data_IF_050292541646
#
_entry.id   IF_050292541646
#
_cell.length_a   1.000
_cell.length_b   1.000
_cell.length_c   1.000
_cell.angle_alpha   90.00
_cell.angle_beta   90.00
_cell.angle_gamma   90.00
#
_symmetry.space_group_name_H-M   'P 1'
#
loop_
_entity.id
_entity.type
_entity.pdbx_description
1 polymer ?
#
# COMPACT_ATOMS: atom_id res chain seq x y z
N UNK A 1 12.06 8.89 8.82
CA UNK A 1 12.53 7.35 8.50
C UNK A 1 11.52 6.80 8.44
N UNK A 2 10.33 6.73 8.67
CA UNK A 2 9.09 5.66 8.90
C UNK A 2 9.01 5.09 7.34
N UNK A 3 9.21 6.11 6.31
CA UNK A 3 8.87 6.45 4.45
C UNK A 3 9.96 5.18 4.16
N UNK A 4 11.08 5.44 4.84
CA UNK A 4 12.15 4.47 3.99
C UNK A 4 11.99 3.13 4.31
N UNK A 5 11.64 2.74 5.34
CA UNK A 5 11.48 1.76 5.72
C UNK A 5 10.04 0.85 4.79
N UNK A 6 9.28 1.79 5.26
CA UNK A 6 7.74 1.23 4.06
C UNK A 6 8.19 1.55 2.59
N UNK A 7 8.08 2.49 2.31
CA UNK A 7 8.24 2.60 0.67
C UNK A 7 9.66 1.49 -0.23
N UNK A 8 10.97 1.85 0.62
CA UNK A 8 12.31 1.53 -0.21
C UNK A 8 12.25 -0.09 0.29
N UNK A 9 12.12 0.06 1.95
CA UNK A 9 11.95 -1.44 2.48
C UNK A 9 10.98 -2.82 2.44
N UNK A 10 9.90 -2.18 2.74
CA UNK A 10 8.72 -3.15 2.65
C UNK A 10 7.64 -3.35 0.94
N UNK A 11 7.54 -1.80 0.31
CA UNK A 11 7.13 -2.26 -0.88
C UNK A 11 7.86 -2.27 -1.43
N UNK A 12 9.06 -1.86 -2.09
CA UNK A 12 10.42 -2.01 -2.72
C UNK A 12 10.87 -2.89 -3.02
N UNK A 13 11.15 -3.75 -2.11
CA UNK A 13 11.78 -4.25 -1.23
C UNK A 13 13.34 -4.53 -1.37
N UNK A 14 14.14 -3.15 -1.45
CA UNK A 14 15.29 -2.91 -1.46
C UNK A 14 16.46 -3.74 -0.05
N UNK A 15 15.43 -3.82 0.88
CA UNK A 15 16.19 -4.03 1.67
C UNK A 15 15.44 -4.82 2.78
N UNK A 16 15.96 -5.90 3.88
CA UNK A 16 14.55 -6.29 4.74
C UNK A 16 14.32 -5.71 5.72
N UNK A 17 13.23 -6.09 5.72
CA UNK A 17 12.10 -4.72 7.37
C UNK A 17 11.69 -6.02 8.34
N UNK A 18 12.21 -6.77 8.60
CA UNK A 18 12.13 -7.89 9.97
C UNK A 18 10.56 -8.00 10.08
N UNK A 19 10.05 -7.65 11.16
CA UNK A 19 9.09 -7.92 11.62
C UNK A 19 8.22 -6.66 11.22
N UNK A 20 8.04 -5.84 10.54
CA UNK A 20 7.73 -4.95 10.14
C UNK A 20 6.71 -5.71 8.96
N UNK A 21 7.10 -6.34 8.51
CA UNK A 21 6.62 -7.01 6.71
C UNK A 21 4.95 -7.79 7.61
N UNK A 22 4.53 -7.98 8.67
CA UNK A 22 3.37 -8.92 9.32
C UNK A 22 2.63 -7.52 10.14
N UNK A 23 2.69 -7.00 10.04
CA UNK A 23 2.02 -5.63 10.71
C UNK A 23 0.99 -5.29 9.43
N UNK A 24 -0.73 -6.14 9.98
CA UNK A 24 -1.57 -5.61 9.38
C UNK A 24 -2.10 -4.58 8.16
N UNK A 25 -1.74 -3.41 8.70
CA UNK A 25 -2.02 -2.47 8.08
C UNK A 25 -0.69 -2.07 6.91
N UNK A 26 0.36 -2.02 7.62
CA UNK A 26 1.29 -2.05 6.37
C UNK A 26 1.74 -3.04 5.20
N UNK A 27 1.21 -4.18 5.65
CA UNK A 27 0.52 -5.21 4.04
C UNK A 27 -0.63 -4.48 2.88
N UNK A 28 -1.94 -4.05 3.81
CA UNK A 28 -2.68 -2.68 3.41
C UNK A 28 -1.73 -1.65 2.35
N UNK A 29 -0.74 -1.33 2.99
CA UNK A 29 -0.13 0.00 2.47
C UNK A 29 0.51 -0.26 1.02
N UNK A 30 1.28 -1.94 1.40
CA UNK A 30 1.90 -1.91 0.40
C UNK A 30 1.11 -2.45 -1.17
N UNK A 31 -0.11 -3.41 -0.90
CA UNK A 31 -0.73 -3.57 -1.79
C UNK A 31 -1.59 -2.26 -2.28
N UNK A 32 -1.89 -1.31 -1.50
CA UNK A 32 -2.29 0.09 -2.17
C UNK A 32 -1.25 0.77 -3.20
N UNK A 33 -0.05 0.49 -2.36
CA UNK A 33 0.82 0.93 -3.44
C UNK A 33 1.32 0.63 -4.95
N UNK A 34 1.03 -1.10 -4.74
CA UNK A 34 1.36 -1.63 -5.72
C UNK A 34 0.11 -1.52 -7.26
N UNK A 35 -0.94 -1.08 -6.21
CA UNK A 35 -2.47 -0.38 -7.12
C UNK A 35 -1.95 0.88 -7.97
N UNK A 36 -1.36 1.41 -7.01
CA UNK A 36 -0.85 2.72 -7.57
C UNK A 36 -0.10 2.50 -8.98
N UNK A 37 0.83 1.77 -8.77
CA UNK A 37 1.39 1.63 -9.82
C UNK A 37 1.07 1.01 -11.14
N UNK A 38 -0.11 0.01 -11.13
CA UNK A 38 -0.85 -0.41 -11.63
C UNK A 38 -1.44 0.63 -12.98
N UNK A 39 -1.44 1.50 -12.58
CA UNK A 39 -2.74 2.68 -12.94
C UNK A 39 -4.11 2.25 -12.77
N UNK A 40 -4.70 0.96 -12.44
CA UNK A 40 -6.23 0.59 -12.25
C UNK A 40 -7.29 1.73 -12.08
N UNK A 41 -6.58 2.46 -11.22
CA UNK A 41 -7.43 3.58 -11.07
C UNK A 41 -7.34 4.89 -11.58
N UNK A 42 -6.81 5.31 -12.47
CA UNK A 42 -5.94 6.75 -13.00
C UNK A 42 -4.76 7.22 -12.43
N UNK A 43 -4.33 5.91 -11.47
CA UNK A 43 -3.06 6.45 -10.62
C UNK A 43 -3.43 6.34 -9.20
N UNK A 44 -4.72 6.09 -8.75
CA UNK A 44 -4.72 6.31 -7.57
C UNK A 44 -4.64 5.01 -6.60
N UNK A 45 -4.16 4.88 -5.40
CA UNK A 45 -3.90 5.98 -4.53
C UNK A 45 -2.57 6.64 -4.36
N UNK A 46 -2.60 7.65 -4.24
CA UNK A 46 -1.47 8.89 -4.24
C UNK A 46 -1.02 8.92 -2.84
N UNK A 47 -1.42 8.38 -1.94
CA UNK A 47 -1.29 9.31 -0.58
C UNK A 47 -0.19 7.43 -0.01
N UNK A 48 1.39 7.21 0.70
CA UNK A 48 1.64 5.70 0.66
C UNK A 48 0.50 5.43 1.84
N UNK A 49 0.67 6.37 2.91
CA UNK A 49 0.07 5.55 4.06
C UNK A 49 -0.90 5.83 4.43
N UNK A 50 -1.73 6.90 3.23
CA UNK A 50 -3.33 6.99 3.51
C UNK A 50 -4.01 6.20 2.03
N UNK A 51 -2.62 5.66 1.45
CA UNK A 51 -3.42 4.49 0.43
C UNK A 51 -4.42 3.28 0.55
N UNK A 52 -4.72 2.64 1.32
CA UNK A 52 -5.99 2.03 1.82
C UNK A 52 -6.91 2.88 2.30
N UNK A 53 -6.95 4.19 3.08
CA UNK A 53 -7.99 4.81 2.63
C UNK A 53 -7.85 5.79 1.81
N UNK A 54 -7.79 5.92 0.83
CA UNK A 54 -7.57 6.43 -0.61
C UNK A 54 -8.84 5.75 -1.41
N UNK A 55 -8.10 4.40 -1.03
CA UNK A 55 -8.78 3.47 -1.83
C UNK A 55 -10.30 2.60 -1.20
N UNK A 56 -10.32 3.18 -0.34
CA UNK A 56 -11.51 2.55 0.61
C UNK A 56 -12.60 3.72 -0.07
N UNK A 57 -12.19 5.32 -0.48
CA UNK A 57 -12.85 5.99 -0.86
C UNK A 57 -13.05 6.08 -2.04
N UNK A 58 -12.11 5.81 -3.18
CA UNK A 58 -12.54 5.40 -4.32
C UNK A 58 -13.42 3.99 -4.81
N UNK A 59 -13.27 2.88 -3.65
CA UNK A 59 -13.55 1.91 -3.84
C UNK A 59 -15.11 1.85 -2.75
N UNK A 60 -15.36 2.87 -2.25
CA UNK A 60 -16.41 3.21 -1.25
C UNK A 60 -18.08 2.40 -2.28
N UNK A 61 -17.30 1.74 -3.29
CA UNK A 61 -18.58 1.34 -4.24
C UNK A 61 -17.25 -0.55 -4.57
N UNK A 62 -16.91 -1.40 -3.52
CA UNK A 62 -16.30 -2.65 -3.67
C UNK A 62 -14.74 -2.58 -4.03
N UNK A 63 -13.88 -2.98 -3.15
CA UNK A 63 -12.80 -3.57 -3.80
C UNK A 63 -11.57 -3.79 -3.16
N UNK A 64 -11.11 -3.38 -1.55
CA UNK A 64 -10.07 -4.25 -0.67
C UNK A 64 -9.48 -6.04 -0.36
N UNK A 65 -10.43 -6.38 -0.18
CA UNK A 65 -10.60 -7.66 0.04
C UNK A 65 -9.75 -8.74 -0.74
N UNK A 66 -9.83 -8.38 -1.60
CA UNK A 66 -9.25 -9.38 -2.68
C UNK A 66 -7.38 -9.58 -2.92
N UNK A 67 -6.61 -9.02 -2.65
CA UNK A 67 -5.45 -8.96 -2.13
C UNK A 67 -4.57 -9.00 -1.24
N UNK A 68 -5.12 -9.40 0.35
CA UNK A 68 -3.98 -9.81 1.39
C UNK A 68 -4.29 -11.11 2.05
#
# INVERSE_FOLDING_TARGET
MAYMFVHDGLVHRRFPVGPIAHVPYLRKVAAAHQLHHSEKFNGLPYGLFLGPQELEEVEGTEGLDKET
#
